data_IF_672558018386
#
_entry.id   IF_672558018386
#
_cell.length_a   1.000
_cell.length_b   1.000
_cell.length_c   1.000
_cell.angle_alpha   90.00
_cell.angle_beta   90.00
_cell.angle_gamma   90.00
#
_symmetry.space_group_name_H-M   'P 1'
#
loop_
_entity.id
_entity.type
_entity.pdbx_description
1 polymer ?
#
# COMPACT_ATOMS: atom_id res chain seq x y z
N UNK A 1 -19.04 -22.04 18.16
CA UNK A 1 -18.17 -20.91 18.26
C UNK A 1 -16.69 -21.80 17.99
N UNK A 2 -16.30 -20.99 16.91
CA UNK A 2 -15.03 -21.45 16.45
C UNK A 2 -14.58 -20.82 15.66
N UNK A 3 -14.62 -19.44 14.95
CA UNK A 3 -14.48 -18.43 14.40
C UNK A 3 -13.25 -17.81 15.14
N UNK A 4 -12.99 -17.62 16.35
CA UNK A 4 -12.02 -16.96 17.12
C UNK A 4 -10.35 -16.96 16.57
N UNK A 5 -9.92 -18.68 16.13
CA UNK A 5 -8.80 -19.21 16.26
C UNK A 5 -7.71 -18.61 15.01
N UNK A 6 -8.78 -19.49 14.03
CA UNK A 6 -7.70 -18.61 12.44
C UNK A 6 -7.35 -17.32 12.18
N UNK A 7 -7.92 -16.46 12.94
CA UNK A 7 -6.95 -14.75 12.73
C UNK A 7 -5.99 -14.85 13.65
N UNK A 8 -5.61 -15.29 14.69
CA UNK A 8 -4.74 -15.20 15.29
C UNK A 8 -3.39 -15.80 14.87
N UNK A 9 -3.57 -17.23 14.34
CA UNK A 9 -2.35 -18.18 13.65
C UNK A 9 -2.07 -17.57 11.71
N UNK A 10 -2.45 -16.74 11.42
CA UNK A 10 -2.14 -15.98 10.18
C UNK A 10 -0.91 -15.73 10.24
N UNK A 11 0.04 -16.22 9.48
CA UNK A 11 1.43 -15.78 9.72
C UNK A 11 2.19 -14.70 9.10
N UNK A 12 1.15 -13.61 8.33
CA UNK A 12 1.38 -12.19 7.64
C UNK A 12 1.08 -11.22 8.60
N UNK A 13 0.09 -11.89 9.79
CA UNK A 13 -0.42 -10.45 10.97
C UNK A 13 0.83 -9.85 11.75
N UNK A 14 1.99 -10.75 11.68
CA UNK A 14 3.26 -10.14 12.36
C UNK A 14 4.35 -9.84 11.58
N UNK A 15 5.33 -9.55 12.46
CA UNK A 15 6.86 -9.55 11.36
C UNK A 15 7.19 -10.99 12.18
N UNK A 16 7.81 -11.51 11.17
CA UNK A 16 8.76 -12.99 11.23
C UNK A 16 9.60 -12.99 12.02
N UNK A 17 9.47 -14.07 13.40
CA UNK A 17 10.58 -14.45 14.10
C UNK A 17 11.76 -15.70 13.18
N UNK A 18 12.02 -14.90 12.19
CA UNK A 18 12.73 -15.71 11.41
C UNK A 18 14.35 -14.92 11.36
N UNK A 19 15.45 -15.85 10.98
CA UNK A 19 16.86 -15.10 10.67
C UNK A 19 16.32 -14.07 9.27
N UNK A 20 16.67 -12.82 9.67
CA UNK A 20 16.70 -11.78 8.68
C UNK A 20 15.38 -11.37 8.38
N UNK A 21 13.96 -11.91 8.98
CA UNK A 21 12.69 -11.46 8.73
C UNK A 21 12.18 -12.50 7.58
N UNK A 22 12.69 -13.77 7.62
CA UNK A 22 12.76 -14.24 6.26
C UNK A 22 11.43 -14.96 6.28
N UNK A 23 10.31 -14.96 5.32
CA UNK A 23 9.14 -15.65 5.10
C UNK A 23 8.84 -17.01 5.59
N UNK A 24 8.41 -17.47 6.75
CA UNK A 24 8.30 -19.12 7.29
C UNK A 24 7.45 -19.99 6.43
N UNK A 25 7.96 -20.41 4.92
CA UNK A 25 6.77 -20.87 4.06
C UNK A 25 6.63 -22.17 4.39
N UNK A 26 7.26 -22.68 5.31
CA UNK A 26 6.51 -23.51 6.16
C UNK A 26 5.10 -24.12 6.32
N UNK A 27 4.98 -22.45 7.03
CA UNK A 27 3.63 -22.35 7.70
C UNK A 27 2.67 -21.41 6.79
N UNK A 28 3.12 -21.25 5.78
CA UNK A 28 2.41 -19.75 4.50
C UNK A 28 1.85 -21.65 3.92
N UNK A 29 0.21 -20.94 4.18
CA UNK A 29 -1.15 -21.68 3.75
C UNK A 29 -1.35 -20.91 2.92
N UNK A 30 -2.02 -21.37 1.64
CA UNK A 30 -2.74 -20.72 0.07
C UNK A 30 -4.16 -20.51 0.83
N UNK A 31 -4.53 -20.74 1.84
CA UNK A 31 -5.85 -20.50 3.08
C UNK A 31 -5.54 -18.87 4.05
N UNK A 32 -4.16 -18.85 3.88
CA UNK A 32 -3.93 -17.94 4.16
C UNK A 32 -3.56 -16.50 3.79
N UNK A 33 -3.74 -16.22 2.31
CA UNK A 33 -3.88 -15.07 1.73
C UNK A 33 -4.88 -14.12 1.44
N UNK A 34 -5.80 -14.37 1.00
CA UNK A 34 -7.15 -13.59 1.01
C UNK A 34 -7.13 -12.54 2.35
N UNK A 35 -7.18 -13.16 3.84
CA UNK A 35 -7.57 -12.92 4.72
C UNK A 35 -6.48 -11.99 4.75
N UNK A 36 -5.20 -12.01 4.95
CA UNK A 36 -4.35 -11.50 5.15
C UNK A 36 -4.19 -10.42 4.01
N UNK A 37 -4.41 -10.28 2.85
CA UNK A 37 -5.06 -9.12 2.13
C UNK A 37 -5.90 -8.02 2.29
N UNK A 38 -6.95 -8.65 2.79
CA UNK A 38 -8.00 -7.87 3.33
C UNK A 38 -7.60 -6.81 4.45
N UNK A 39 -7.24 -8.01 5.43
CA UNK A 39 -6.54 -7.47 6.42
C UNK A 39 -5.64 -6.21 6.28
N UNK A 40 -4.95 -6.13 5.70
CA UNK A 40 -3.61 -5.61 5.45
C UNK A 40 -4.23 -4.00 4.52
N UNK A 41 -5.11 -4.62 3.54
CA UNK A 41 -5.60 -3.12 2.85
C UNK A 41 -6.09 -1.93 4.45
N UNK A 42 -7.08 -2.80 4.89
CA UNK A 42 -7.69 -2.29 6.27
C UNK A 42 -6.32 -2.00 6.99
N UNK A 43 -5.71 -2.11 7.12
CA UNK A 43 -4.66 -1.45 8.30
C UNK A 43 -4.30 -0.25 7.44
N UNK A 44 -3.77 -0.54 6.42
CA UNK A 44 -2.62 0.64 5.24
C UNK A 44 -4.13 1.42 4.90
N UNK A 45 -4.94 1.37 4.73
CA UNK A 45 -6.29 2.26 4.84
C UNK A 45 -5.95 3.26 6.21
N UNK A 46 -6.33 2.60 6.96
CA UNK A 46 -6.37 3.28 8.67
C UNK A 46 -4.95 4.56 8.81
N UNK A 47 -4.08 3.36 8.78
CA UNK A 47 -2.78 4.47 8.47
C UNK A 47 -2.42 5.45 7.49
N UNK A 48 -3.33 5.37 6.06
CA UNK A 48 -2.99 6.55 5.12
C UNK A 48 -4.42 7.74 5.83
N UNK A 49 -4.88 7.20 6.24
CA UNK A 49 -6.31 8.31 6.56
C UNK A 49 -6.05 9.03 7.69
N UNK A 50 -5.51 8.36 8.68
CA UNK A 50 -4.13 8.88 10.01
C UNK A 50 -3.46 10.05 9.08
N UNK A 51 -2.78 10.15 8.42
CA UNK A 51 -1.98 10.91 7.70
C UNK A 51 -2.19 11.88 6.94
N UNK A 52 -3.34 11.21 6.46
CA UNK A 52 -3.74 12.96 5.54
C UNK A 52 -4.72 13.26 6.44
N UNK A 53 -5.18 12.91 7.70
CA UNK A 53 -6.28 13.76 8.61
C UNK A 53 -5.33 14.18 9.74
N UNK A 54 -3.63 14.49 9.54
CA UNK A 54 -3.01 14.77 10.26
C UNK A 54 -3.08 16.70 10.56
N UNK A 55 -3.91 16.88 11.52
CA UNK A 55 -3.76 18.29 12.24
C UNK A 55 -2.69 19.17 12.04
N UNK A 56 -1.66 18.68 11.63
CA UNK A 56 -0.35 19.63 11.84
C UNK A 56 -0.24 19.77 10.57
N UNK A 57 1.18 20.93 10.54
CA UNK A 57 1.25 21.28 9.10
C UNK A 57 2.13 20.14 8.90
N UNK A 58 1.81 19.92 7.34
CA UNK A 58 3.10 18.98 6.96
C UNK A 58 4.42 19.14 7.07
N UNK A 59 4.90 18.07 7.11
CA UNK A 59 7.10 17.74 6.88
C UNK A 59 7.13 16.52 6.97
N UNK A 60 8.18 16.07 6.23
CA UNK A 60 8.51 14.91 5.87
C UNK A 60 8.17 13.73 6.60
N UNK A 61 8.69 13.97 8.11
CA UNK A 61 8.29 13.08 8.94
C UNK A 61 7.09 12.78 9.09
N UNK A 62 5.83 13.69 8.95
CA UNK A 62 4.52 13.19 9.09
C UNK A 62 3.97 12.63 8.03
N UNK A 63 4.36 12.81 6.92
CA UNK A 63 3.85 12.86 5.97
C UNK A 63 4.59 11.56 4.79
N UNK A 64 5.77 12.28 4.32
CA UNK A 64 6.40 11.38 3.30
C UNK A 64 7.36 10.23 3.92
N UNK A 65 7.66 10.10 4.79
CA UNK A 65 8.20 9.34 5.97
C UNK A 65 7.47 7.97 6.80
N UNK A 66 6.10 9.10 7.06
CA UNK A 66 4.94 8.11 7.66
C UNK A 66 4.28 6.93 6.34
N UNK A 67 4.25 7.53 5.13
CA UNK A 67 3.66 7.04 4.10
C UNK A 67 4.82 5.98 3.73
N UNK A 68 6.06 5.92 3.81
CA UNK A 68 7.04 4.67 3.77
C UNK A 68 7.11 3.74 4.49
N UNK A 69 6.42 4.20 5.59
CA UNK A 69 6.34 3.38 6.79
C UNK A 69 4.59 2.50 6.92
N UNK A 70 4.09 3.51 6.15
CA UNK A 70 2.66 2.71 6.09
C UNK A 70 2.66 1.22 5.30
N UNK A 71 1.94 0.24 5.65
CA UNK A 71 1.24 -0.62 4.45
C UNK A 71 2.17 -2.04 4.69
N UNK A 72 3.01 -2.30 5.62
CA UNK A 72 4.32 -3.28 6.22
C UNK A 72 3.71 -4.29 6.18
N UNK A 73 2.09 -4.67 6.57
CA UNK A 73 2.07 -5.90 6.55
C UNK A 73 1.33 -6.27 4.70
N UNK A 74 0.86 -4.93 4.45
CA UNK A 74 0.66 -5.52 2.70
C UNK A 74 1.34 -5.64 2.02
N UNK A 75 2.64 -4.63 2.12
CA UNK A 75 4.14 -5.27 1.33
C UNK A 75 4.71 -6.73 1.77
N UNK A 76 4.60 -7.31 3.36
CA UNK A 76 4.47 -8.62 3.88
C UNK A 76 4.49 -9.98 3.07
N UNK A 77 2.71 -9.94 2.97
CA UNK A 77 1.88 -10.70 2.09
C UNK A 77 2.09 -10.70 0.78
N UNK A 78 1.93 -9.12 -0.04
CA UNK A 78 2.27 -9.13 -1.39
C UNK A 78 3.56 -9.91 -1.91
N UNK A 79 4.25 -9.42 -1.20
CA UNK A 79 6.40 -9.92 -1.24
C UNK A 79 5.81 -11.50 -1.59
N UNK A 80 5.51 -12.19 -0.60
CA UNK A 80 5.65 -13.51 -0.68
C UNK A 80 4.46 -14.11 -1.62
N UNK A 81 3.34 -13.40 -1.85
CA UNK A 81 1.99 -14.07 -2.49
C UNK A 81 2.62 -14.09 -3.94
N UNK A 82 3.20 -12.75 -4.73
CA UNK A 82 3.66 -12.64 -6.24
C UNK A 82 4.71 -13.44 -6.52
N UNK A 83 5.84 -13.29 -5.91
CA UNK A 83 7.27 -14.32 -5.93
C UNK A 83 6.55 -15.49 -6.20
N UNK A 84 5.64 -15.98 -5.10
CA UNK A 84 4.76 -17.77 -5.37
C UNK A 84 4.25 -17.46 -6.73
N UNK A 85 3.52 -16.87 -7.09
CA UNK A 85 2.74 -17.31 -8.05
C UNK A 85 3.61 -16.53 -9.58
N UNK A 86 4.48 -16.29 -9.10
CA UNK A 86 5.59 -16.41 -10.23
C UNK A 86 6.34 -17.46 -11.11
N UNK A 87 6.56 -17.90 -9.51
CA UNK A 87 7.63 -18.99 -9.49
C UNK A 87 7.00 -20.24 -9.28
N UNK A 88 5.91 -20.35 -8.93
CA UNK A 88 5.25 -22.09 -8.27
C UNK A 88 3.90 -21.80 -8.72
N UNK A 89 3.27 -20.97 -9.38
CA UNK A 89 2.07 -20.70 -9.42
C UNK A 89 1.02 -22.30 -9.79
N UNK A 90 -0.25 -22.23 -8.79
CA UNK A 90 -1.37 -23.36 -9.07
C UNK A 90 -2.41 -22.34 -9.41
N UNK A 91 -3.48 -23.15 -9.95
CA UNK A 91 -4.79 -23.00 -10.42
C UNK A 91 -5.75 -22.14 -9.08
N UNK A 92 -5.25 -22.52 -7.77
CA UNK A 92 -5.62 -21.91 -6.82
C UNK A 92 -5.05 -20.13 -6.84
N UNK A 93 -3.89 -20.40 -6.41
CA UNK A 93 -3.04 -19.33 -6.21
C UNK A 93 -3.89 -17.80 -7.80
N UNK A 94 -3.77 -18.87 -8.82
CA UNK A 94 -4.07 -17.92 -9.97
C UNK A 94 -5.80 -17.19 -9.87
N UNK A 95 -6.28 -18.13 -8.71
CA UNK A 95 -8.13 -17.67 -8.85
C UNK A 95 -7.70 -16.75 -8.00
N UNK A 96 -7.27 -16.94 -6.95
CA UNK A 96 -7.21 -15.55 -5.97
C UNK A 96 -6.36 -14.52 -6.44
N UNK A 97 -5.11 -14.53 -7.42
CA UNK A 97 -4.49 -13.24 -8.05
C UNK A 97 -5.75 -12.31 -8.72
N UNK A 98 -6.44 -13.34 -9.28
CA UNK A 98 -7.72 -12.61 -10.07
C UNK A 98 -8.76 -11.94 -8.92
N UNK A 99 -8.94 -12.23 -8.24
CA UNK A 99 -9.74 -11.86 -6.79
C UNK A 99 -9.22 -10.67 -6.29
N UNK A 100 -7.51 -10.83 -5.98
CA UNK A 100 -7.15 -9.43 -5.64
C UNK A 100 -6.82 -8.83 -6.18
N UNK A 101 -6.37 -8.70 -7.80
CA UNK A 101 -6.29 -7.47 -8.57
C UNK A 101 -7.25 -6.37 -8.81
N UNK A 102 -8.32 -6.78 -8.17
CA UNK A 102 -9.18 -5.25 -8.72
C UNK A 102 -9.03 -4.69 -7.05
N UNK A 103 -9.29 -5.62 -6.13
CA UNK A 103 -8.74 -4.98 -4.79
C UNK A 103 -8.02 -4.09 -4.29
N UNK A 104 -6.12 -4.87 -4.83
CA UNK A 104 -5.84 -3.89 -4.63
C UNK A 104 -5.25 -2.50 -5.66
N UNK A 105 -6.25 -2.89 -7.07
CA UNK A 105 -6.14 -1.50 -7.38
C UNK A 105 -7.33 -0.48 -6.94
N UNK A 106 -8.04 -0.72 -6.65
CA UNK A 106 -9.18 -0.08 -5.71
C UNK A 106 -8.40 0.44 -4.48
N UNK A 107 -7.67 0.00 -3.82
CA UNK A 107 -6.90 0.25 -2.74
C UNK A 107 -5.89 1.17 -3.38
N UNK A 108 -4.95 1.07 -4.27
CA UNK A 108 -4.06 2.01 -4.57
C UNK A 108 -4.81 3.47 -5.07
N UNK A 109 -5.84 3.37 -5.98
CA UNK A 109 -6.78 4.39 -6.68
C UNK A 109 -7.14 5.43 -5.44
N UNK A 110 -7.73 4.37 -4.38
CA UNK A 110 -8.15 5.55 -2.68
C UNK A 110 -6.66 6.48 -2.57
N UNK A 111 -5.55 5.52 -2.82
CA UNK A 111 -4.30 6.37 -2.04
C UNK A 111 -3.95 7.69 -3.00
N UNK A 112 -3.73 6.94 -4.18
CA UNK A 112 -3.25 8.28 -4.76
C UNK A 112 -4.18 9.28 -5.51
N UNK A 113 -5.17 9.06 -5.47
CA UNK A 113 -6.50 9.99 -6.00
C UNK A 113 -6.79 10.75 -4.40
N UNK A 114 -6.43 10.49 -3.45
CA UNK A 114 -6.62 11.09 -2.21
C UNK A 114 -6.21 12.57 -2.01
N UNK A 115 -6.67 13.64 -2.47
CA UNK A 115 -6.77 15.23 -2.31
C UNK A 115 -6.13 15.37 -1.49
N UNK A 116 -6.66 15.52 0.18
CA UNK A 116 -6.06 15.88 1.36
C UNK A 116 -4.38 15.21 1.44
N UNK A 117 -4.45 13.89 0.92
CA UNK A 117 -2.90 13.17 1.34
C UNK A 117 -2.01 14.01 0.15
N UNK A 118 -2.49 13.96 -1.46
CA UNK A 118 -1.48 14.46 -2.26
C UNK A 118 -0.91 16.23 -1.85
N UNK A 119 -2.49 16.78 -0.83
CA UNK A 119 -2.25 18.39 -0.91
C UNK A 119 -1.08 18.22 0.35
N UNK A 120 -0.81 17.10 1.70
CA UNK A 120 0.22 16.86 2.12
C UNK A 120 1.39 17.07 1.49
N UNK A 121 1.47 15.99 0.32
CA UNK A 121 2.77 15.53 -0.21
C UNK A 121 3.77 16.66 -0.66
N UNK A 122 2.40 17.13 -2.05
CA UNK A 122 2.60 18.62 -2.39
C UNK A 122 3.08 19.76 -1.58
N UNK A 123 3.08 20.21 -0.43
CA UNK A 123 3.12 21.05 1.02
C UNK A 123 4.79 20.72 0.95
N UNK A 124 4.93 19.35 1.43
CA UNK A 124 6.40 18.62 1.62
C UNK A 124 7.28 19.13 0.01
N UNK A 125 6.47 18.85 -1.18
CA UNK A 125 7.26 19.20 -2.34
C UNK A 125 7.83 19.99 -2.68
N UNK A 126 6.99 21.41 -2.20
CA UNK A 126 7.21 22.66 -2.38
C UNK A 126 8.14 23.26 -1.97
N UNK A 127 8.40 22.77 -0.15
CA UNK A 127 9.69 23.28 0.62
C UNK A 127 10.61 22.71 0.64
N UNK A 128 10.85 21.52 -0.19
CA UNK A 128 11.76 20.29 -0.09
C UNK A 128 13.13 21.06 -0.47
N UNK A 129 13.59 22.19 -0.66
CA UNK A 129 14.94 23.12 -1.28
C UNK A 129 14.99 23.67 0.10
N UNK A 130 13.62 24.21 0.93
CA UNK A 130 14.22 25.16 2.11
C UNK A 130 14.17 24.65 3.49
N UNK A 131 13.68 23.26 3.45
CA UNK A 131 13.16 22.75 4.28
C UNK A 131 14.24 22.10 5.55
N UNK A 132 15.79 22.24 4.92
CA UNK A 132 17.24 21.58 5.39
C UNK A 132 16.95 19.89 5.53
N UNK A 133 16.35 20.03 4.19
CA UNK A 133 16.40 17.75 4.00
C UNK A 133 17.70 17.99 3.82
N UNK A 134 17.85 16.19 3.95
CA UNK A 134 19.51 16.05 3.22
C UNK A 134 18.98 15.23 1.60
N UNK A 135 20.05 15.11 0.83
CA UNK A 135 19.68 14.72 0.01
C UNK A 135 18.92 13.87 -0.85
N UNK A 136 18.87 12.82 0.00
CA UNK A 136 18.32 11.73 -0.26
C UNK A 136 16.44 11.65 0.18
N UNK A 137 16.51 12.56 1.18
CA UNK A 137 14.68 12.96 1.27
C UNK A 137 14.29 13.08 0.62
N UNK A 138 15.11 15.04 -0.17
CA UNK A 138 14.56 15.21 -1.13
C UNK A 138 14.32 14.12 -2.09
N UNK A 139 15.50 13.35 -2.78
CA UNK A 139 14.82 12.61 -3.44
C UNK A 139 13.40 11.42 -3.42
N UNK A 140 13.16 11.04 -2.00
CA UNK A 140 12.17 10.42 -2.07
C UNK A 140 10.92 11.49 -1.51
N UNK A 141 10.96 12.59 -1.42
CA UNK A 141 10.10 13.44 -1.58
C UNK A 141 9.58 13.58 -2.91
N UNK A 142 10.43 14.08 -4.03
CA UNK A 142 10.39 13.76 -5.41
C UNK A 142 9.58 12.80 -5.67
N UNK A 143 10.02 11.30 -5.66
CA UNK A 143 9.46 10.15 -5.88
C UNK A 143 7.87 10.15 -5.82
N UNK A 144 7.61 10.36 -4.20
CA UNK A 144 6.01 10.15 -4.00
C UNK A 144 4.98 11.57 -4.50
N UNK A 145 6.49 12.22 -5.12
CA UNK A 145 4.82 13.36 -6.02
C UNK A 145 5.11 13.54 -7.09
N UNK A 146 5.93 12.74 -7.82
CA UNK A 146 6.19 11.94 -9.44
C UNK A 146 5.23 10.81 -9.31
N UNK A 147 4.84 9.88 -8.05
CA UNK A 147 4.27 8.84 -8.32
C UNK A 147 2.37 9.39 -8.11
N UNK A 148 2.33 10.49 -7.12
CA UNK A 148 1.15 10.79 -7.05
C UNK A 148 0.54 11.50 -8.95
N UNK A 149 0.94 12.34 -8.78
CA UNK A 149 1.20 13.18 -9.97
C UNK A 149 0.92 12.25 -11.74
N UNK A 150 1.63 11.49 -11.70
CA UNK A 150 1.77 9.88 -13.09
C UNK A 150 0.35 9.07 -12.46
N UNK A 151 0.09 9.32 -11.31
CA UNK A 151 -1.37 8.33 -10.94
C UNK A 151 -2.58 9.35 -10.89
N UNK A 152 -2.44 10.56 -11.60
CA UNK A 152 -3.70 11.30 -11.66
C UNK A 152 -4.09 12.12 -10.80
N UNK A 153 -3.24 12.32 -9.54
CA UNK A 153 -3.66 13.21 -8.61
C UNK A 153 -3.88 14.81 -9.03
N UNK A 154 -3.10 15.28 -9.64
CA UNK A 154 -3.12 16.23 -10.34
C UNK A 154 -4.41 16.85 -11.88
N UNK A 155 -5.13 16.03 -11.98
CA UNK A 155 -6.41 15.39 -12.68
C UNK A 155 -7.68 16.61 -12.02
N UNK A 156 -7.63 17.08 -13.31
CA UNK A 156 -9.90 17.70 -13.02
C UNK A 156 -10.44 16.25 -12.02
N UNK A 157 -11.16 16.78 -12.09
CA UNK A 157 -12.70 15.84 -10.93
C UNK A 157 -12.84 14.59 -11.95
N UNK A 158 -13.07 14.99 -12.99
CA UNK A 158 -13.69 14.54 -14.12
C UNK A 158 -13.15 13.29 -14.65
N UNK A 159 -11.82 14.24 -14.88
CA UNK A 159 -10.31 13.29 -15.40
C UNK A 159 -10.08 12.19 -14.31
N UNK A 160 -10.00 11.96 -13.03
CA UNK A 160 -9.56 11.59 -11.73
C UNK A 160 -10.49 10.08 -12.10
N UNK A 161 -12.31 10.55 -12.48
CA UNK A 161 -12.79 9.31 -12.30
C UNK A 161 -12.93 8.33 -13.87
N UNK A 162 -12.56 9.08 -14.77
CA UNK A 162 -11.67 8.32 -15.95
C UNK A 162 -10.70 7.93 -15.69
N UNK A 163 -9.62 7.86 -14.75
CA UNK A 163 -8.49 7.52 -14.46
C UNK A 163 -8.77 6.18 -13.54
N UNK A 164 -9.27 6.22 -12.33
CA UNK A 164 -10.16 5.27 -11.74
C UNK A 164 -10.87 4.05 -12.86
N UNK A 165 -11.67 4.52 -13.49
CA UNK A 165 -12.32 3.16 -14.35
C UNK A 165 -11.34 2.69 -15.26
N UNK A 166 -10.17 3.36 -15.88
CA UNK A 166 -9.38 2.61 -16.98
C UNK A 166 -8.35 2.05 -15.82
N UNK A 167 -7.68 2.91 -15.20
CA UNK A 167 -6.67 1.47 -14.26
C UNK A 167 -7.61 0.22 -13.51
N UNK A 168 -8.75 0.49 -13.34
CA UNK A 168 -9.78 -0.57 -12.84
C UNK A 168 -9.70 -1.55 -13.52
N UNK A 169 -10.53 -1.09 -14.81
CA UNK A 169 -10.41 -2.16 -16.65
C UNK A 169 -8.91 -2.65 -16.45
N UNK A 170 -7.59 -2.29 -16.39
CA UNK A 170 -6.53 -2.54 -16.60
C UNK A 170 -5.92 -3.35 -15.86
N UNK A 171 -6.43 -3.74 -14.47
CA UNK A 171 -6.75 -4.77 -13.56
C UNK A 171 -6.96 -5.75 -13.03
N UNK A 172 -8.17 -6.12 -14.79
CA UNK A 172 -9.04 -7.54 -14.85
C UNK A 172 -8.32 -8.38 -15.47
#
# INVERSE_FOLDING_TARGET
MTTASMADENPFFKPYDTPYGTPPFDKIKIEHYEPAFDEAIRQHKVEIETIAANPFAPTFQNTIAAMEYSGEMLNRVSGVFFNLLSAESNDEMMMISQRLSPKLSEHSNNINLNEKLFARVKTVYDNRLTSGLLPEQIRLVEKYYEQFENSGATLSAEDKETYRKLSMELSK
#
